data_IF_682463448647
#
_entry.id   IF_682463448647
#
_cell.length_a   1.000
_cell.length_b   1.000
_cell.length_c   1.000
_cell.angle_alpha   90.00
_cell.angle_beta   90.00
_cell.angle_gamma   90.00
#
_symmetry.space_group_name_H-M   'P 1'
#
loop_
_entity.id
_entity.type
_entity.pdbx_description
1 polymer ?
#
# COMPACT_ATOMS: atom_id res chain seq x y z
N UNK A 1 -3.88 -39.37 26.12
CA UNK A 1 -3.33 -40.58 25.14
C UNK A 1 -4.47 -40.53 23.87
N UNK A 2 -3.90 -41.11 22.82
CA UNK A 2 -4.58 -41.34 21.54
C UNK A 2 -4.32 -42.36 20.75
N UNK A 3 -5.38 -43.56 20.86
CA UNK A 3 -5.30 -44.83 20.24
C UNK A 3 -5.25 -45.00 18.84
N UNK A 4 -3.90 -45.58 18.02
CA UNK A 4 -4.06 -45.38 16.88
C UNK A 4 -3.18 -46.51 16.39
N UNK A 5 -3.59 -46.75 15.12
CA UNK A 5 -3.29 -48.18 14.35
C UNK A 5 -2.07 -47.49 13.66
N UNK A 6 -0.73 -48.02 13.74
CA UNK A 6 0.89 -47.49 13.27
C UNK A 6 0.93 -47.72 11.50
N UNK A 7 0.15 -49.25 11.52
CA UNK A 7 0.50 -49.45 9.94
C UNK A 7 -0.56 -48.43 9.06
N UNK A 8 -2.12 -47.69 9.78
CA UNK A 8 -2.78 -46.74 9.06
C UNK A 8 -2.09 -45.38 8.59
N UNK A 9 -1.15 -44.94 10.08
CA UNK A 9 -0.04 -43.87 10.39
C UNK A 9 0.39 -43.75 8.82
N UNK A 10 1.03 -45.14 9.11
CA UNK A 10 2.45 -45.33 8.15
C UNK A 10 1.97 -44.86 6.49
N UNK A 11 1.17 -45.55 5.89
CA UNK A 11 0.23 -45.43 4.82
C UNK A 11 0.50 -43.99 4.42
N UNK A 12 -0.47 -43.45 5.31
CA UNK A 12 -0.79 -42.00 4.94
C UNK A 12 0.24 -40.80 5.55
N UNK A 13 1.74 -41.26 6.19
CA UNK A 13 2.56 -40.63 6.24
C UNK A 13 3.92 -40.92 6.37
N UNK A 14 4.83 -40.36 5.15
CA UNK A 14 6.31 -41.03 5.55
C UNK A 14 6.81 -41.12 6.61
N UNK A 15 6.73 -39.89 7.41
CA UNK A 15 7.18 -39.81 8.87
C UNK A 15 6.73 -40.47 9.76
N UNK A 16 5.64 -41.24 9.53
CA UNK A 16 4.97 -42.00 10.67
C UNK A 16 5.67 -43.42 9.96
N UNK A 17 5.76 -43.49 8.93
CA UNK A 17 6.44 -44.32 8.15
C UNK A 17 7.72 -44.71 8.67
N UNK A 18 8.73 -43.99 8.62
CA UNK A 18 9.78 -44.05 9.13
C UNK A 18 10.11 -44.36 10.65
N UNK A 19 9.08 -43.64 11.40
CA UNK A 19 9.06 -43.66 13.04
C UNK A 19 9.07 -44.84 13.16
N UNK A 20 7.89 -45.50 12.52
CA UNK A 20 7.55 -47.19 12.84
C UNK A 20 8.00 -48.65 12.43
N UNK A 21 8.60 -48.25 11.32
CA UNK A 21 9.24 -49.10 10.65
C UNK A 21 10.64 -48.91 9.84
N UNK A 22 11.35 -47.39 9.85
CA UNK A 22 12.44 -47.62 9.71
C UNK A 22 13.71 -47.93 10.42
N UNK A 23 14.43 -47.64 10.12
CA UNK A 23 16.05 -48.30 10.35
C UNK A 23 16.50 -47.65 12.02
N UNK A 24 15.10 -46.81 12.19
CA UNK A 24 15.69 -46.06 13.94
C UNK A 24 13.91 -46.59 14.53
N UNK A 25 12.84 -47.51 13.81
CA UNK A 25 11.41 -47.37 14.82
C UNK A 25 11.51 -47.50 15.90
N UNK A 26 10.96 -46.31 16.71
CA UNK A 26 10.55 -46.49 18.09
C UNK A 26 9.76 -48.20 18.13
N UNK A 27 10.42 -48.23 19.44
CA UNK A 27 9.84 -49.81 19.77
C UNK A 27 8.77 -49.48 21.35
N UNK A 28 8.74 -48.13 21.64
CA UNK A 28 7.98 -48.13 22.87
C UNK A 28 6.50 -48.20 22.35
N UNK A 29 5.57 -48.82 23.53
CA UNK A 29 4.29 -48.81 23.73
C UNK A 29 3.44 -47.22 23.28
N UNK A 30 4.22 -46.81 23.80
CA UNK A 30 3.59 -45.56 24.13
C UNK A 30 4.77 -44.13 23.39
N UNK A 31 4.35 -43.18 22.42
CA UNK A 31 5.14 -42.58 21.81
C UNK A 31 4.83 -40.99 22.16
N UNK A 32 5.78 -40.18 22.69
CA UNK A 32 5.09 -38.92 22.98
C UNK A 32 5.59 -38.35 21.83
N UNK A 33 4.45 -37.31 21.59
CA UNK A 33 4.56 -36.77 20.09
C UNK A 33 4.94 -34.63 20.77
N UNK A 34 6.28 -34.64 20.83
CA UNK A 34 6.26 -32.83 21.58
C UNK A 34 5.40 -32.03 20.06
N UNK A 35 5.19 -31.11 20.70
CA UNK A 35 4.93 -29.35 19.69
C UNK A 35 3.69 -29.76 19.23
N UNK A 36 2.76 -30.25 19.94
CA UNK A 36 1.28 -30.56 19.12
C UNK A 36 0.37 -30.50 20.08
N UNK A 37 -0.88 -29.91 19.85
CA UNK A 37 -1.96 -29.35 20.79
C UNK A 37 -3.12 -31.40 20.74
N UNK A 38 -3.37 -31.62 21.91
CA UNK A 38 -4.45 -32.87 21.29
C UNK A 38 -5.05 -32.93 20.78
N UNK A 39 -6.17 -31.82 20.21
CA UNK A 39 -7.43 -31.80 19.30
C UNK A 39 -6.32 -31.45 17.74
N UNK A 40 -5.37 -31.00 17.52
CA UNK A 40 -5.47 -30.88 16.33
C UNK A 40 -4.28 -32.17 15.94
N UNK A 41 -3.61 -33.17 16.40
CA UNK A 41 -3.55 -34.50 16.61
C UNK A 41 -4.28 -35.14 16.49
N UNK A 42 -4.82 -35.27 16.65
CA UNK A 42 -7.24 -35.69 16.70
C UNK A 42 -7.09 -36.04 15.38
N UNK A 43 -7.42 -34.65 14.85
CA UNK A 43 -8.15 -34.59 13.45
C UNK A 43 -6.56 -34.99 12.48
N UNK A 44 -5.52 -34.83 12.51
CA UNK A 44 -4.61 -34.89 11.74
C UNK A 44 -4.93 -37.17 11.70
N UNK A 45 -4.66 -37.99 12.88
CA UNK A 45 -5.50 -39.05 13.19
C UNK A 45 -6.59 -39.47 12.84
N UNK A 46 -7.58 -38.54 12.84
CA UNK A 46 -8.89 -38.37 11.90
C UNK A 46 -8.69 -38.81 10.69
N UNK A 47 -7.74 -37.63 9.90
CA UNK A 47 -7.92 -37.42 8.62
C UNK A 47 -6.68 -38.71 7.75
N UNK A 48 -5.88 -39.26 8.98
CA UNK A 48 -5.44 -40.82 8.28
C UNK A 48 -6.09 -41.76 8.60
N UNK A 49 -7.45 -42.02 8.84
CA UNK A 49 -8.17 -43.27 9.32
C UNK A 49 -9.12 -43.48 8.24
N UNK A 50 -9.98 -41.74 7.71
CA UNK A 50 -11.46 -41.57 7.55
C UNK A 50 -11.00 -41.05 6.27
N UNK A 51 -10.24 -39.99 5.75
CA UNK A 51 -9.63 -39.09 5.18
C UNK A 51 -11.13 -37.35 5.19
N UNK A 52 -11.63 -37.94 6.86
CA UNK A 52 -12.27 -36.98 7.18
C UNK A 52 -11.85 -35.92 7.95
N UNK A 53 -11.82 -34.22 7.70
CA UNK A 53 -11.28 -33.66 9.44
C UNK A 53 -12.36 -32.53 9.70
N UNK A 54 -12.22 -32.29 10.64
CA UNK A 54 -13.35 -30.92 11.28
C UNK A 54 -12.67 -29.94 11.54
N UNK A 55 -12.81 -28.68 10.71
CA UNK A 55 -11.55 -27.38 10.63
C UNK A 55 -12.65 -26.66 11.37
N UNK A 56 -11.36 -25.67 12.24
CA UNK A 56 -12.36 -24.88 12.74
C UNK A 56 -11.15 -23.72 13.21
N UNK A 57 -11.54 -21.96 13.68
CA UNK A 57 -11.04 -21.29 14.00
C UNK A 57 -9.65 -21.86 15.00
N UNK A 58 -9.83 -22.68 15.93
CA UNK A 58 -9.36 -22.70 17.03
C UNK A 58 -8.28 -24.10 16.78
N UNK A 59 -8.24 -24.93 15.68
CA UNK A 59 -7.77 -26.21 15.64
C UNK A 59 -7.17 -25.54 13.87
N UNK A 60 -7.28 -25.07 13.00
CA UNK A 60 -7.14 -25.46 11.91
C UNK A 60 -5.46 -25.08 11.54
N UNK A 61 -5.21 -24.04 12.55
CA UNK A 61 -3.49 -23.62 12.59
C UNK A 61 -2.98 -24.73 12.79
N UNK A 62 -2.94 -25.52 13.76
CA UNK A 62 -2.43 -27.02 14.53
C UNK A 62 -2.57 -27.67 13.51
N UNK A 63 -4.05 -28.28 12.89
CA UNK A 63 -3.66 -29.19 11.47
C UNK A 63 -2.97 -28.98 11.01
N UNK A 64 -2.41 -27.65 10.50
CA UNK A 64 -1.66 -27.15 8.85
C UNK A 64 -0.44 -27.59 9.49
N UNK A 65 -0.18 -26.77 10.72
CA UNK A 65 1.33 -27.42 11.10
C UNK A 65 1.64 -28.58 11.22
N UNK A 66 0.63 -29.38 11.52
CA UNK A 66 0.82 -31.22 11.67
C UNK A 66 0.79 -31.78 10.17
N UNK A 67 0.35 -31.28 9.08
CA UNK A 67 -0.15 -31.46 8.05
C UNK A 67 1.32 -31.78 7.30
N UNK A 68 1.57 -30.33 7.85
CA UNK A 68 3.10 -30.29 6.90
C UNK A 68 4.56 -30.77 7.45
N UNK A 69 4.09 -31.19 8.97
CA UNK A 69 5.38 -31.96 9.68
C UNK A 69 5.30 -33.01 9.35
N UNK A 70 4.06 -33.49 8.96
CA UNK A 70 4.25 -35.24 9.07
C UNK A 70 3.55 -35.76 7.54
N UNK A 71 3.63 -34.36 6.51
CA UNK A 71 4.42 -34.38 4.99
C UNK A 71 3.06 -35.73 4.41
N UNK A 72 1.58 -34.74 5.12
CA UNK A 72 0.27 -35.04 4.64
C UNK A 72 -0.14 -33.76 3.59
N UNK A 73 0.06 -33.79 2.49
CA UNK A 73 -0.01 -32.75 1.55
C UNK A 73 -1.65 -32.51 1.43
N UNK A 74 -2.48 -33.51 1.55
CA UNK A 74 -4.05 -33.65 0.97
C UNK A 74 -4.52 -32.96 2.31
N UNK A 75 -4.37 -32.79 3.29
CA UNK A 75 -5.01 -32.19 4.41
C UNK A 75 -4.19 -30.81 4.57
N UNK A 76 -2.95 -30.65 3.97
CA UNK A 76 -2.59 -29.34 4.34
C UNK A 76 -3.08 -28.17 3.20
N UNK A 77 -3.61 -28.73 1.82
CA UNK A 77 -4.29 -28.78 1.16
C UNK A 77 -5.58 -28.20 1.57
N UNK A 78 -6.59 -28.96 2.39
CA UNK A 78 -7.75 -28.65 3.10
C UNK A 78 -8.09 -27.57 4.27
N UNK A 79 -6.68 -27.58 4.70
CA UNK A 79 -6.24 -26.38 5.58
C UNK A 79 -6.06 -25.33 5.30
N UNK A 80 -5.79 -24.99 4.08
CA UNK A 80 -4.98 -23.93 3.32
C UNK A 80 -6.50 -23.57 2.41
N UNK A 81 -7.35 -24.24 2.32
CA UNK A 81 -8.69 -23.77 2.10
C UNK A 81 -9.74 -23.11 2.86
N UNK A 82 -9.28 -23.85 3.87
CA UNK A 82 -10.26 -23.30 4.90
C UNK A 82 -9.60 -22.02 5.86
N UNK A 83 -8.32 -22.05 5.73
CA UNK A 83 -7.73 -20.76 5.95
C UNK A 83 -8.23 -19.70 5.17
N UNK A 84 -7.82 -19.88 3.37
CA UNK A 84 -8.27 -18.80 2.44
C UNK A 84 -10.11 -18.51 2.50
N UNK A 85 -10.79 -19.00 2.89
CA UNK A 85 -12.47 -19.22 2.94
C UNK A 85 -12.58 -18.35 4.62
N UNK A 86 -11.97 -17.90 5.45
CA UNK A 86 -12.00 -17.67 6.63
C UNK A 86 -10.58 -16.09 6.79
N UNK A 87 -10.20 -15.76 5.45
CA UNK A 87 -8.80 -14.72 5.74
C UNK A 87 -9.51 -13.79 5.61
N UNK A 88 -9.08 -12.68 6.78
CA UNK A 88 -9.83 -11.31 6.91
C UNK A 88 -8.54 -10.08 7.43
N UNK A 89 -8.58 -9.27 7.43
CA UNK A 89 -7.74 -8.30 8.16
C UNK A 89 -7.85 -8.41 9.83
N UNK A 90 -8.29 -8.86 10.38
CA UNK A 90 -8.15 -9.06 11.86
C UNK A 90 -7.28 -10.44 12.28
N UNK A 91 -7.65 -11.73 11.33
CA UNK A 91 -6.36 -12.62 11.39
C UNK A 91 -5.71 -13.06 10.34
N UNK A 92 -5.27 -12.22 9.84
CA UNK A 92 -4.25 -12.04 8.55
C UNK A 92 -2.79 -12.47 9.54
N UNK A 93 -2.60 -11.41 10.12
CA UNK A 93 -1.05 -11.16 11.08
C UNK A 93 -0.89 -13.18 12.16
N UNK A 94 -1.68 -13.00 12.18
CA UNK A 94 -1.67 -14.81 12.42
C UNK A 94 -1.69 -16.04 11.95
N UNK A 95 -2.26 -15.89 10.52
CA UNK A 95 -2.20 -17.09 9.75
C UNK A 95 -0.98 -16.45 8.62
N UNK A 96 -0.77 -15.42 8.70
CA UNK A 96 0.60 -15.06 7.47
C UNK A 96 1.95 -15.60 7.81
N UNK A 97 2.53 -15.52 9.85
CA UNK A 97 3.83 -16.55 10.11
C UNK A 97 3.47 -17.90 9.40
N UNK A 98 2.58 -18.77 9.93
CA UNK A 98 2.79 -19.65 9.51
C UNK A 98 2.02 -20.36 8.21
N UNK A 99 1.45 -19.57 7.18
CA UNK A 99 1.35 -19.77 5.84
C UNK A 99 3.09 -19.57 5.42
N UNK A 100 4.06 -18.95 5.99
CA UNK A 100 5.20 -19.03 5.31
C UNK A 100 6.45 -20.03 6.11
N UNK A 101 5.63 -20.60 7.11
CA UNK A 101 6.32 -21.38 7.67
C UNK A 101 5.82 -22.89 7.49
N UNK A 102 5.08 -22.94 6.82
CA UNK A 102 3.78 -24.29 6.05
C UNK A 102 4.59 -23.99 4.57
N UNK A 103 5.29 -22.76 3.99
CA UNK A 103 5.70 -22.81 2.48
C UNK A 103 4.26 -22.72 1.51
N UNK A 104 3.22 -22.24 2.29
CA UNK A 104 1.73 -22.67 1.51
C UNK A 104 1.71 -20.95 0.90
N UNK A 105 2.66 -21.06 -0.39
CA UNK A 105 2.64 -19.68 -1.26
C UNK A 105 1.02 -18.93 -1.61
N UNK A 106 0.28 -19.66 -2.01
CA UNK A 106 -1.25 -19.13 -2.35
C UNK A 106 -1.72 -18.33 -1.00
N UNK A 107 -1.87 -18.96 -0.01
CA UNK A 107 -2.12 -18.74 1.29
C UNK A 107 -1.32 -17.30 1.85
N UNK A 108 0.07 -17.31 1.38
CA UNK A 108 0.75 -16.18 1.56
C UNK A 108 0.68 -14.81 0.80
N UNK A 109 0.38 -15.39 -0.28
CA UNK A 109 -0.04 -14.41 -1.47
C UNK A 109 -1.36 -13.94 -1.00
N UNK A 110 -2.10 -14.59 -0.94
CA UNK A 110 -3.62 -13.81 0.00
C UNK A 110 -3.47 -13.29 1.32
N UNK A 111 -2.77 -13.40 1.98
CA UNK A 111 -2.25 -12.35 2.96
C UNK A 111 -1.98 -11.43 2.79
N UNK A 112 -1.09 -11.67 1.75
CA UNK A 112 -0.58 -10.00 1.02
C UNK A 112 -1.52 -9.19 0.76
N UNK A 113 -2.42 -9.81 0.04
CA UNK A 113 -3.13 -8.83 -0.73
C UNK A 113 -4.21 -8.60 -0.16
N UNK A 114 -4.63 -9.18 0.99
CA UNK A 114 -5.81 -8.71 1.89
C UNK A 114 -4.82 -7.25 3.48
N UNK A 115 -3.43 -7.31 3.28
CA UNK A 115 -2.74 -6.86 4.53
C UNK A 115 -2.67 -5.20 2.87
N UNK A 116 -2.61 -5.22 1.90
CA UNK A 116 -2.55 -4.46 0.90
C UNK A 116 -3.81 -3.48 0.60
N UNK A 117 -4.88 -4.23 0.62
CA UNK A 117 -6.27 -3.55 0.61
C UNK A 117 -6.73 -3.49 1.42
N UNK A 118 -6.92 -3.53 2.85
CA UNK A 118 -7.30 -3.47 3.90
C UNK A 118 -6.48 -2.75 4.95
N UNK A 119 -5.71 -2.33 4.82
CA UNK A 119 -4.33 -2.19 5.69
C UNK A 119 -4.90 -1.59 6.68
N UNK A 120 -5.50 -0.16 6.99
CA UNK A 120 -6.46 0.31 7.79
C UNK A 120 -7.11 -0.94 8.88
N UNK A 121 -8.02 -1.71 8.52
CA UNK A 121 -8.52 -2.85 9.68
C UNK A 121 -7.67 -3.26 9.88
N UNK A 122 -6.51 -4.26 9.18
CA UNK A 122 -5.39 -4.92 9.68
C UNK A 122 -4.52 -4.34 10.36
N UNK A 123 -4.08 -3.08 10.50
CA UNK A 123 -2.76 -2.94 11.57
C UNK A 123 -3.86 -2.00 12.47
N UNK A 124 -4.91 -2.08 12.67
CA UNK A 124 -5.62 -1.76 13.53
C UNK A 124 -6.37 -2.96 14.81
N UNK A 125 -6.10 -4.17 14.44
CA UNK A 125 -5.94 -5.07 15.01
C UNK A 125 -5.24 -5.56 16.28
N UNK A 126 -5.89 -6.64 17.07
CA UNK A 126 -5.54 -6.74 18.17
C UNK A 126 -4.03 -7.15 17.85
N UNK A 127 -4.25 -8.63 17.29
CA UNK A 127 -2.71 -8.84 16.27
C UNK A 127 -1.86 -8.69 15.87
N UNK A 128 -1.84 -7.19 15.27
CA UNK A 128 -1.33 -6.33 14.59
C UNK A 128 0.19 -5.82 15.58
N UNK A 129 -0.34 -6.01 17.15
CA UNK A 129 0.22 -5.09 18.22
C UNK A 129 1.37 -6.27 19.07
N UNK A 130 0.92 -7.73 18.68
CA UNK A 130 2.06 -8.57 19.04
C UNK A 130 2.83 -9.77 17.36
N UNK A 131 2.94 -9.38 16.30
CA UNK A 131 3.34 -9.72 15.47
C UNK A 131 4.99 -9.32 16.11
N UNK A 132 5.97 -10.56 15.05
CA UNK A 132 7.41 -10.12 15.59
C UNK A 132 8.11 -8.91 14.73
N UNK A 133 9.07 -8.21 15.56
CA UNK A 133 9.75 -7.41 14.04
C UNK A 133 9.61 -7.06 13.34
N UNK A 134 10.35 -8.12 12.69
CA UNK A 134 10.65 -8.80 11.10
C UNK A 134 9.43 -8.72 10.77
N UNK A 135 8.42 -9.25 10.93
CA UNK A 135 7.01 -8.93 10.36
C UNK A 135 6.92 -7.41 10.62
N UNK A 136 6.76 -6.79 11.17
CA UNK A 136 6.28 -5.08 11.20
C UNK A 136 6.89 -4.72 9.95
N UNK A 137 8.52 -4.84 10.37
CA UNK A 137 9.50 -4.17 9.31
C UNK A 137 9.10 -4.56 7.87
N UNK A 138 8.54 -5.63 7.46
CA UNK A 138 7.81 -6.22 6.37
C UNK A 138 6.95 -5.27 5.33
N UNK A 139 5.77 -5.42 6.94
CA UNK A 139 4.69 -4.66 6.31
C UNK A 139 4.88 -2.80 6.43
N UNK A 140 5.72 -2.12 7.12
CA UNK A 140 5.91 -0.74 7.27
C UNK A 140 6.66 -0.62 5.44
N UNK A 141 7.66 -1.67 5.07
CA UNK A 141 8.38 -1.48 4.16
C UNK A 141 7.27 -1.45 3.05
N UNK A 142 6.82 -2.25 3.13
CA UNK A 142 5.42 -1.93 1.61
C UNK A 142 4.54 -0.75 1.05
N UNK A 143 5.06 -0.59 -0.24
CA UNK A 143 4.69 0.76 -0.58
C UNK A 143 3.05 0.49 -1.17
N UNK A 144 2.60 -0.74 -0.70
CA UNK A 144 1.20 -0.84 -1.30
C UNK A 144 0.10 -0.80 -0.76
N UNK A 145 0.51 -0.37 0.47
CA UNK A 145 -0.08 -0.16 1.80
C UNK A 145 -1.49 0.54 1.89
N UNK A 146 -3.02 0.61 1.60
CA UNK A 146 -3.90 1.42 1.90
C UNK A 146 -4.29 2.18 2.65
N UNK A 147 -3.20 2.99 3.15
CA UNK A 147 -3.84 3.76 4.54
C UNK A 147 -2.84 4.99 4.60
N UNK A 148 -3.38 5.87 5.52
CA UNK A 148 -2.64 7.13 5.77
C UNK A 148 -1.63 6.88 6.32
N UNK A 149 -0.23 7.54 5.83
CA UNK A 149 0.83 7.58 6.60
C UNK A 149 1.19 7.34 8.32
N UNK A 150 0.04 8.90 9.19
CA UNK A 150 -0.33 8.97 10.46
C UNK A 150 -1.14 7.75 11.08
N UNK A 151 -1.55 6.93 10.18
CA UNK A 151 -2.20 6.08 10.65
C UNK A 151 -1.65 4.63 11.26
N UNK A 152 -0.76 4.82 10.17
CA UNK A 152 0.24 3.78 10.05
C UNK A 152 1.49 4.06 11.54
N UNK A 153 1.81 5.21 10.86
CA UNK A 153 2.72 5.46 12.42
C UNK A 153 2.28 5.43 13.67
N UNK A 154 0.75 5.65 14.15
CA UNK A 154 0.26 5.58 15.40
C UNK A 154 -0.06 4.06 15.64
N UNK A 155 0.11 2.98 14.38
CA UNK A 155 -0.03 1.42 14.44
C UNK A 155 1.17 1.23 14.98
N UNK A 156 2.31 1.41 14.69
CA UNK A 156 3.85 1.18 14.83
C UNK A 156 4.14 2.13 16.58
N UNK A 157 3.52 3.30 16.41
CA UNK A 157 3.60 3.43 18.17
C UNK A 157 3.05 2.88 19.42
N UNK A 158 2.04 2.37 18.87
CA UNK A 158 1.22 1.36 19.87
C UNK A 158 1.89 0.07 19.74
N UNK A 159 2.47 -0.58 18.65
CA UNK A 159 3.27 -1.95 18.95
C UNK A 159 4.59 -1.82 19.73
N UNK A 160 5.30 -0.83 19.53
CA UNK A 160 6.09 -0.32 19.79
C UNK A 160 6.24 -0.23 21.94
N UNK A 161 4.96 0.35 22.03
CA UNK A 161 4.41 0.14 23.51
C UNK A 161 3.87 -0.31 24.15
N UNK A 162 2.92 -1.51 23.16
CA UNK A 162 2.94 -3.00 23.54
C UNK A 162 4.19 -4.06 23.70
N UNK A 163 5.08 -3.84 22.84
CA UNK A 163 6.29 -4.48 23.44
C UNK A 163 7.21 -3.87 24.30
N UNK A 164 7.02 -2.40 24.82
CA UNK A 164 7.70 -2.55 26.01
C UNK A 164 7.00 -2.90 27.36
N UNK A 165 5.53 -2.56 26.96
CA UNK A 165 4.58 -3.36 28.29
C UNK A 165 5.08 -5.41 28.65
N UNK A 166 5.39 -5.65 27.73
CA UNK A 166 5.68 -7.14 27.37
C UNK A 166 6.93 -7.61 28.20
N UNK A 167 8.05 -6.55 27.57
CA UNK A 167 9.66 -6.61 28.78
C UNK A 167 9.56 -6.04 29.57
N UNK A 168 8.61 -5.35 30.19
CA UNK A 168 8.67 -4.96 31.42
C UNK A 168 9.50 -3.74 31.73
N UNK A 169 9.40 -2.48 30.65
CA UNK A 169 10.03 -1.62 30.46
C UNK A 169 9.28 0.05 30.17
N UNK A 170 10.35 0.97 30.99
CA UNK A 170 9.59 2.04 30.37
C UNK A 170 9.40 2.39 29.23
N UNK A 171 7.87 2.62 28.83
CA UNK A 171 7.58 3.45 27.14
C UNK A 171 7.82 4.87 26.86
N UNK A 172 9.18 4.82 27.00
CA UNK A 172 9.36 6.22 26.62
C UNK A 172 9.93 6.14 25.25
N UNK A 173 10.30 7.80 24.27
CA UNK A 173 10.28 7.87 22.97
C UNK A 173 11.60 7.34 22.45
N UNK A 174 12.77 7.36 23.43
CA UNK A 174 13.76 6.85 23.15
C UNK A 174 13.99 5.15 23.18
N UNK A 175 13.49 4.57 24.22
CA UNK A 175 13.38 2.96 24.15
C UNK A 175 12.63 2.36 23.02
N UNK A 176 11.29 3.02 22.59
CA UNK A 176 10.74 2.78 21.32
C UNK A 176 11.62 2.68 20.07
N UNK A 177 12.03 3.68 20.07
CA UNK A 177 12.80 3.84 19.18
C UNK A 177 14.14 2.84 18.63
N UNK A 178 14.72 2.46 19.98
CA UNK A 178 15.22 1.44 20.14
C UNK A 178 14.88 0.40 19.32
N UNK A 179 13.87 0.11 19.79
CA UNK A 179 12.81 -1.19 20.07
C UNK A 179 12.68 -1.23 17.95
N UNK A 180 11.88 -0.26 17.84
CA UNK A 180 11.76 -0.03 16.55
C UNK A 180 13.04 -0.17 15.52
N UNK A 181 13.98 0.30 16.10
CA UNK A 181 15.30 0.33 14.82
C UNK A 181 15.28 1.34 13.70
N UNK A 182 16.26 2.09 13.66
CA UNK A 182 16.47 2.82 12.00
C UNK A 182 15.54 2.65 11.13
N UNK A 183 15.16 1.15 10.73
CA UNK A 183 15.08 0.66 9.22
C UNK A 183 13.78 1.21 9.46
N UNK A 184 12.61 1.06 10.50
CA UNK A 184 11.28 1.21 10.25
C UNK A 184 11.12 2.27 10.36
N UNK A 185 11.93 3.11 11.39
CA UNK A 185 11.73 4.83 11.50
C UNK A 185 11.57 5.07 10.16
N UNK A 186 12.79 4.78 9.28
CA UNK A 186 13.11 5.59 7.90
C UNK A 186 12.08 4.85 6.59
N UNK A 187 11.70 4.09 7.20
CA UNK A 187 10.39 3.34 5.93
C UNK A 187 9.27 4.48 6.35
N UNK A 188 8.86 4.85 7.68
CA UNK A 188 7.34 5.47 7.47
C UNK A 188 7.76 7.57 7.29
N UNK A 189 7.23 7.54 6.64
CA UNK A 189 7.18 8.57 5.44
C UNK A 189 6.47 9.91 6.17
N UNK A 190 6.82 10.22 6.88
CA UNK A 190 6.72 11.54 7.66
C UNK A 190 6.19 12.88 6.92
N UNK A 191 6.94 13.23 6.02
CA UNK A 191 7.39 14.46 4.68
C UNK A 191 5.34 14.14 4.20
N UNK A 192 5.19 13.16 3.70
CA UNK A 192 3.92 13.21 3.42
C UNK A 192 2.47 13.19 4.26
N UNK A 193 2.63 12.99 5.54
CA UNK A 193 1.79 13.07 6.86
C UNK A 193 0.84 15.05 6.22
N UNK A 194 -0.10 14.86 6.71
CA UNK A 194 -0.44 16.27 6.83
C UNK A 194 -0.35 16.92 7.87
N UNK A 195 0.12 18.21 7.67
CA UNK A 195 0.55 19.38 8.49
C UNK A 195 0.31 19.48 10.19
N UNK A 196 -0.96 19.30 10.07
CA UNK A 196 -1.60 19.52 11.56
C UNK A 196 -1.96 18.11 11.69
N UNK A 197 -2.06 17.09 11.34
CA UNK A 197 -1.86 15.42 11.84
C UNK A 197 -0.49 15.11 12.62
N UNK A 198 0.82 15.18 11.57
CA UNK A 198 2.26 15.37 11.93
C UNK A 198 2.51 16.37 13.33
N UNK A 199 1.95 17.64 13.19
CA UNK A 199 2.49 18.58 14.59
C UNK A 199 1.76 18.20 15.91
N UNK A 200 0.45 17.33 15.85
CA UNK A 200 -0.63 16.74 16.83
C UNK A 200 -0.15 15.76 17.49
N UNK A 201 0.58 14.86 16.47
CA UNK A 201 0.80 13.18 16.93
C UNK A 201 1.93 13.45 17.33
N UNK A 202 2.92 13.25 16.37
CA UNK A 202 4.22 12.76 16.34
C UNK A 202 5.87 13.45 16.87
N UNK A 203 5.46 14.68 17.58
CA UNK A 203 6.30 15.13 18.08
C UNK A 203 5.60 14.76 19.69
N UNK A 204 4.90 14.09 20.13
CA UNK A 204 5.10 13.94 21.49
C UNK A 204 5.19 12.65 22.11
N UNK A 205 5.32 11.83 21.12
CA UNK A 205 5.88 10.34 20.97
C UNK A 205 7.56 10.57 21.25
N UNK A 206 8.28 11.43 21.20
CA UNK A 206 10.00 11.65 21.37
C UNK A 206 10.44 10.51 20.62
N UNK A 207 9.84 9.52 19.47
CA UNK A 207 10.65 8.97 19.12
C UNK A 207 12.19 9.35 17.79
N UNK A 208 10.59 10.67 17.11
CA UNK A 208 11.94 11.54 16.16
C UNK A 208 13.16 12.34 17.18
N UNK A 209 14.03 12.61 16.57
CA UNK A 209 14.98 13.65 17.04
C UNK A 209 14.45 14.74 17.34
N UNK A 210 15.05 16.05 17.90
CA UNK A 210 14.67 17.51 17.77
C UNK A 210 15.28 18.04 16.15
N UNK A 211 16.40 17.42 15.41
CA UNK A 211 16.90 17.40 14.25
C UNK A 211 16.55 16.97 13.66
N UNK A 212 15.41 15.60 13.39
CA UNK A 212 14.74 15.07 12.21
C UNK A 212 13.21 16.11 12.31
N UNK A 213 12.36 16.23 13.38
CA UNK A 213 11.70 16.95 13.68
C UNK A 213 11.28 18.05 12.94
N UNK A 214 12.43 19.34 13.36
CA UNK A 214 13.54 20.13 12.53
C UNK A 214 13.22 20.39 11.27
N UNK A 215 13.87 19.37 10.32
CA UNK A 215 14.03 18.98 8.93
C UNK A 215 12.58 18.96 8.26
N UNK A 216 11.76 18.03 8.71
CA UNK A 216 10.14 17.44 8.48
C UNK A 216 9.55 19.02 8.54
N UNK A 217 9.70 19.45 9.42
CA UNK A 217 8.85 20.71 9.97
C UNK A 217 9.52 22.28 9.17
N UNK A 218 10.33 22.23 8.36
CA UNK A 218 11.09 22.58 7.64
C UNK A 218 10.62 22.75 5.94
N UNK A 219 10.26 21.10 5.79
CA UNK A 219 9.88 20.72 4.52
C UNK A 219 8.34 21.09 3.99
N UNK A 220 7.12 20.91 5.75
CA UNK A 220 6.41 21.32 5.86
C UNK A 220 6.28 22.99 5.16
N UNK A 221 7.27 23.84 5.69
CA UNK A 221 7.12 25.80 5.61
C UNK A 221 7.74 25.93 4.25
N UNK A 222 8.04 25.17 3.64
CA UNK A 222 9.09 25.11 2.50
C UNK A 222 7.61 25.22 1.35
N UNK A 223 6.89 23.48 1.17
CA UNK A 223 5.87 23.75 0.62
C UNK A 223 4.65 24.46 0.64
N UNK A 224 4.61 25.14 2.10
CA UNK A 224 3.67 26.39 2.24
C UNK A 224 3.76 26.99 1.93
N UNK A 225 4.91 27.92 1.53
CA UNK A 225 5.55 29.08 1.07
C UNK A 225 5.72 29.04 -0.13
N UNK A 226 5.78 27.82 -1.21
CA UNK A 226 6.42 27.64 -2.44
C UNK A 226 4.47 27.48 -3.21
N UNK A 227 3.54 27.55 -2.43
CA UNK A 227 2.28 27.33 -3.00
C UNK A 227 2.38 26.05 -3.58
N UNK A 228 3.33 25.25 -3.99
CA UNK A 228 2.85 24.20 -5.07
C UNK A 228 3.33 22.85 -4.35
N UNK A 229 2.10 22.16 -4.90
CA UNK A 229 2.08 21.13 -4.31
C UNK A 229 1.65 19.71 -5.29
N UNK A 230 2.20 18.21 -5.25
CA UNK A 230 2.22 17.48 -5.72
C UNK A 230 1.46 16.31 -5.59
N UNK A 231 0.43 15.73 -6.60
CA UNK A 231 -0.33 14.81 -6.09
C UNK A 231 0.77 13.75 -7.12
N UNK A 232 0.86 12.58 -5.94
CA UNK A 232 1.47 11.22 -7.00
C UNK A 232 -0.17 10.36 -6.87
N UNK A 233 -0.15 9.97 -7.78
CA UNK A 233 -0.94 9.17 -8.66
C UNK A 233 -1.09 7.19 -8.26
N UNK A 234 0.33 7.37 -8.16
CA UNK A 234 0.76 5.32 -8.00
C UNK A 234 1.43 5.07 -6.90
N UNK A 235 0.82 3.63 -5.93
CA UNK A 235 2.03 3.12 -5.05
C UNK A 235 3.33 3.01 -5.67
N UNK A 236 3.46 2.30 -6.76
CA UNK A 236 4.56 1.83 -7.44
C UNK A 236 4.71 2.51 -8.55
N UNK A 237 6.32 2.40 -9.07
CA UNK A 237 6.65 2.99 -10.64
C UNK A 237 7.37 1.80 -10.51
N UNK A 238 7.61 0.88 -11.73
CA UNK A 238 8.31 -0.01 -11.95
C UNK A 238 8.73 -0.42 -13.23
N UNK A 239 9.96 -0.93 -13.40
CA UNK A 239 10.63 -1.00 -14.64
C UNK A 239 9.59 -1.79 -15.57
N UNK A 240 8.73 -1.54 -16.07
CA UNK A 240 7.96 -1.95 -16.76
C UNK A 240 7.61 -2.05 -18.36
N UNK A 241 8.15 -2.55 -19.38
CA UNK A 241 8.47 -1.50 -20.63
C UNK A 241 7.46 -1.43 -21.31
N UNK A 242 6.66 -0.29 -21.76
CA UNK A 242 5.64 0.62 -22.04
C UNK A 242 6.30 0.89 -23.33
N UNK A 243 5.68 0.41 -24.28
CA UNK A 243 5.94 0.84 -25.87
C UNK A 243 5.06 2.15 -26.24
N UNK A 244 5.48 2.85 -26.89
CA UNK A 244 4.86 4.01 -27.86
C UNK A 244 4.91 3.62 -29.50
N UNK A 245 3.63 2.83 -30.03
CA UNK A 245 3.57 2.73 -31.60
C UNK A 245 2.56 3.52 -31.68
N UNK A 246 2.63 5.18 -31.22
CA UNK A 246 1.89 6.09 -32.41
C UNK A 246 0.38 5.82 -31.33
N UNK A 247 0.27 5.11 -30.06
CA UNK A 247 -1.30 5.15 -29.44
C UNK A 247 -1.00 6.36 -28.25
N UNK A 248 -2.13 6.83 -28.23
CA UNK A 248 -2.49 7.95 -26.91
C UNK A 248 -2.73 7.47 -25.63
N UNK A 249 -1.82 7.93 -24.56
CA UNK A 249 -2.27 7.82 -23.32
C UNK A 249 -4.12 9.00 -22.97
N UNK A 250 -4.92 8.37 -22.11
CA UNK A 250 -6.16 9.38 -21.83
C UNK A 250 -5.79 9.21 -20.25
N UNK A 251 -6.56 10.01 -19.51
CA UNK A 251 -6.85 10.01 -18.54
C UNK A 251 -7.80 11.46 -17.76
N UNK A 252 -9.00 10.82 -17.31
CA UNK A 252 -9.99 11.65 -16.68
C UNK A 252 -9.55 12.02 -15.42
N UNK A 253 -9.92 13.25 -14.87
CA UNK A 253 -9.27 14.07 -13.68
C UNK A 253 -10.47 15.12 -13.35
N UNK A 254 -11.23 14.51 -12.51
CA UNK A 254 -12.04 15.38 -11.78
C UNK A 254 -11.18 16.05 -10.01
N UNK A 255 -11.51 17.24 -9.28
CA UNK A 255 -10.88 17.83 -8.05
C UNK A 255 -12.49 18.36 -7.73
N UNK A 256 -12.40 18.36 -6.17
CA UNK A 256 -13.16 18.52 -5.69
C UNK A 256 -13.03 20.24 -4.66
N UNK A 257 -11.83 20.66 -5.16
CA UNK A 257 -11.90 22.18 -4.86
C UNK A 257 -11.08 22.52 -5.94
N UNK A 258 -10.96 24.29 -5.86
CA UNK A 258 -10.62 24.61 -7.15
C UNK A 258 -9.08 24.48 -7.24
N UNK A 259 -8.20 24.46 -8.32
CA UNK A 259 -7.25 23.92 -8.15
C UNK A 259 -5.92 24.93 -9.54
N UNK A 260 -5.22 25.26 -9.44
CA UNK A 260 -3.89 25.65 -10.33
C UNK A 260 -3.11 24.56 -11.10
N UNK A 261 -3.15 24.02 -12.14
CA UNK A 261 -2.28 22.60 -12.64
C UNK A 261 -1.26 23.78 -13.33
N UNK A 262 0.11 23.41 -13.14
CA UNK A 262 1.14 23.89 -13.33
C UNK A 262 1.86 22.94 -14.53
N UNK A 263 2.05 21.39 -14.00
CA UNK A 263 2.81 20.59 -14.74
C UNK A 263 2.44 19.22 -14.87
N UNK A 264 2.51 17.99 -15.69
CA UNK A 264 2.89 17.05 -15.54
C UNK A 264 3.84 16.51 -15.13
N UNK A 265 4.05 15.41 -14.62
CA UNK A 265 5.34 14.19 -14.77
C UNK A 265 4.74 13.10 -15.66
N UNK A 266 6.08 12.10 -16.23
CA UNK A 266 5.46 11.18 -16.91
C UNK A 266 6.72 10.09 -16.59
N UNK A 267 6.14 8.91 -16.57
CA UNK A 267 7.40 7.77 -16.75
C UNK A 267 8.09 8.20 -17.80
N UNK A 268 9.62 7.81 -17.79
CA UNK A 268 10.65 7.80 -18.62
C UNK A 268 12.05 6.54 -18.32
N UNK A 269 12.56 6.52 -19.15
CA UNK A 269 13.64 5.27 -18.93
C UNK A 269 14.92 5.99 -18.92
N UNK A 270 15.58 5.93 -17.81
CA UNK A 270 17.05 6.56 -17.43
C UNK A 270 17.79 6.99 -18.85
N UNK A 271 17.77 8.71 -18.57
CA UNK A 271 18.49 9.18 -19.59
C UNK A 271 17.91 9.25 -21.19
N UNK A 272 16.89 8.80 -20.95
CA UNK A 272 16.13 8.91 -22.71
C UNK A 272 15.40 10.23 -23.08
N UNK A 273 15.40 10.43 -23.91
CA UNK A 273 14.46 11.46 -24.63
C UNK A 273 13.23 11.01 -25.43
N UNK A 274 12.36 11.65 -24.71
CA UNK A 274 10.77 11.82 -25.34
C UNK A 274 10.42 13.28 -26.09
N UNK A 275 9.49 12.56 -26.86
CA UNK A 275 9.01 13.81 -27.69
C UNK A 275 7.36 13.77 -27.28
N UNK A 276 6.60 14.55 -26.38
CA UNK A 276 5.19 14.67 -26.27
C UNK A 276 4.63 15.76 -27.13
N UNK A 277 3.33 15.47 -27.25
CA UNK A 277 1.80 16.17 -27.52
C UNK A 277 0.87 16.14 -26.49
N UNK A 278 0.94 17.16 -25.36
CA UNK A 278 0.17 17.29 -24.52
C UNK A 278 -1.28 17.99 -24.61
N UNK A 279 -2.57 17.34 -24.65
CA UNK A 279 -3.73 18.28 -24.45
C UNK A 279 -4.49 17.94 -23.66
N UNK A 280 -5.04 18.99 -22.66
CA UNK A 280 -5.59 18.64 -21.59
C UNK A 280 -7.07 19.82 -22.24
N UNK A 281 -7.93 18.93 -21.80
CA UNK A 281 -9.38 20.09 -21.98
C UNK A 281 -10.41 19.94 -21.05
N UNK A 282 -11.43 20.96 -20.48
CA UNK A 282 -12.92 20.31 -20.21
C UNK A 282 -13.09 19.72 -20.62
N UNK A 283 -13.96 18.72 -20.30
CA UNK A 283 -15.04 17.64 -20.93
C UNK A 283 -16.42 17.94 -20.97
N UNK A 284 -16.73 18.68 -19.78
CA UNK A 284 -18.32 18.91 -19.58
C UNK A 284 -18.81 20.61 -19.78
N UNK A 285 -17.70 21.14 -20.65
CA UNK A 285 -17.94 22.60 -21.53
C UNK A 285 -18.42 21.86 -23.31
N UNK A 286 -18.84 22.89 -23.24
CA UNK A 286 -19.44 23.32 -24.57
C UNK A 286 -18.15 23.37 -25.74
N UNK A 287 -18.26 22.57 -26.94
CA UNK A 287 -17.11 22.80 -27.50
C UNK A 287 -16.75 23.96 -28.44
N UNK A 288 -17.87 25.05 -28.20
CA UNK A 288 -17.85 26.43 -28.92
C UNK A 288 -16.64 27.32 -27.63
N UNK A 289 -16.83 26.67 -26.46
CA UNK A 289 -15.80 27.85 -25.49
C UNK A 289 -14.49 26.78 -24.93
N UNK A 290 -13.89 25.71 -25.67
CA UNK A 290 -12.64 24.86 -24.86
C UNK A 290 -11.70 25.29 -24.67
N UNK A 291 -12.21 25.86 -23.07
CA UNK A 291 -10.41 25.83 -22.53
C UNK A 291 -9.62 24.69 -22.71
N UNK A 292 -8.81 24.65 -23.61
CA UNK A 292 -7.90 23.75 -23.76
C UNK A 292 -6.55 23.77 -23.79
N UNK A 293 -5.54 23.15 -23.40
CA UNK A 293 -4.23 23.64 -22.78
C UNK A 293 -3.39 22.70 -23.43
N UNK A 294 -2.37 23.09 -24.52
CA UNK A 294 -1.89 22.44 -25.48
C UNK A 294 -0.15 22.64 -25.18
N UNK A 295 0.59 21.59 -25.52
CA UNK A 295 2.34 21.64 -24.89
C UNK A 295 2.71 20.51 -26.00
N UNK A 296 3.66 20.89 -26.63
CA UNK A 296 4.77 20.39 -27.61
C UNK A 296 5.77 20.19 -27.24
N UNK A 297 6.90 19.28 -27.33
CA UNK A 297 8.07 19.50 -26.98
C UNK A 297 8.76 18.50 -27.03
N UNK A 298 9.97 18.05 -26.65
CA UNK A 298 11.11 16.65 -26.55
C UNK A 298 11.92 17.38 -25.12
N UNK A 299 11.46 15.80 -24.11
CA UNK A 299 12.45 15.98 -22.80
C UNK A 299 12.81 14.87 -22.29
N UNK A 300 14.12 15.20 -21.72
CA UNK A 300 14.99 14.19 -21.16
C UNK A 300 14.59 13.71 -20.12
N UNK A 301 14.43 12.27 -19.75
CA UNK A 301 14.23 11.90 -18.74
C UNK A 301 15.35 11.69 -17.33
N UNK A 302 15.14 11.85 -16.94
CA UNK A 302 15.89 11.97 -15.50
C UNK A 302 15.20 11.71 -13.78
N UNK A 303 16.34 11.38 -13.08
CA UNK A 303 15.78 10.91 -11.54
C UNK A 303 14.55 11.92 -11.02
N UNK A 304 13.26 11.47 -10.73
CA UNK A 304 12.05 12.22 -10.40
C UNK A 304 11.92 11.72 -8.80
N UNK A 305 11.77 12.48 -7.82
CA UNK A 305 10.89 11.75 -6.33
C UNK A 305 9.83 11.65 -6.54
N UNK A 306 9.22 10.62 -6.42
CA UNK A 306 8.31 10.08 -6.00
C UNK A 306 8.14 9.68 -4.24
N UNK A 307 6.45 10.69 -3.49
CA UNK A 307 6.94 10.32 -1.80
C UNK A 307 6.63 8.97 -1.70
N UNK A 308 6.16 7.83 -2.63
CA UNK A 308 5.72 6.36 -2.57
C UNK A 308 7.42 5.47 -2.84
N UNK A 309 8.42 6.39 -2.21
CA UNK A 309 9.67 5.18 -1.77
C UNK A 309 10.79 4.86 -2.81
N UNK A 310 10.49 4.41 -4.09
CA UNK A 310 11.21 4.87 -5.26
C UNK A 310 11.41 5.96 -6.06
N UNK A 311 12.84 6.70 -6.43
CA UNK A 311 13.10 7.86 -7.29
C UNK A 311 12.75 7.03 -8.55
N UNK A 312 12.15 7.40 -9.40
CA UNK A 312 11.74 7.17 -10.82
C UNK A 312 12.75 7.99 -11.83
N UNK A 313 12.78 6.64 -13.14
CA UNK A 313 13.12 7.83 -14.32
C UNK A 313 11.72 8.22 -14.94
N UNK A 314 12.18 10.04 -14.77
CA UNK A 314 10.54 10.78 -15.91
C UNK A 314 11.02 12.10 -15.93
N UNK A 315 10.03 12.48 -16.85
CA UNK A 315 10.22 14.06 -17.06
C UNK A 315 9.13 14.85 -17.38
N UNK A 316 9.50 15.88 -16.84
CA UNK A 316 8.28 16.82 -16.57
C UNK A 316 8.29 17.81 -17.55
N UNK A 317 6.66 17.81 -17.83
CA UNK A 317 6.34 18.83 -18.93
C UNK A 317 5.11 19.53 -17.96
N UNK A 318 5.67 20.71 -18.28
CA UNK A 318 5.42 22.57 -17.89
C UNK A 318 4.63 22.82 -18.75
N UNK A 319 3.67 23.26 -17.95
CA UNK A 319 2.36 24.18 -19.22
C UNK A 319 3.06 25.11 -19.23
N UNK A 320 2.76 26.21 -20.48
CA UNK A 320 3.27 27.61 -20.95
C UNK A 320 2.47 28.51 -20.57
N UNK A 321 0.83 27.65 -19.90
CA UNK A 321 -0.27 28.95 -19.38
C UNK A 321 -0.58 27.83 -18.08
N UNK A 322 -0.81 28.01 -16.85
CA UNK A 322 -0.97 27.16 -16.08
C UNK A 322 -2.41 27.60 -16.07
N UNK A 323 -3.15 25.80 -15.97
CA UNK A 323 -4.38 25.86 -16.00
C UNK A 323 -5.55 25.86 -15.03
N UNK A 324 -6.67 26.13 -14.64
CA UNK A 324 -7.23 26.37 -13.27
C UNK A 324 -8.58 25.19 -13.91
N UNK A 325 -8.37 23.98 -12.99
CA UNK A 325 -9.26 22.97 -12.74
C UNK A 325 -10.46 23.29 -11.71
N UNK A 326 -11.44 23.23 -12.35
CA UNK A 326 -12.68 23.83 -11.11
C UNK A 326 -13.40 22.76 -10.74
N UNK A 327 -13.99 22.80 -9.48
CA UNK A 327 -14.26 21.80 -8.68
C UNK A 327 -15.29 21.24 -9.24
N UNK A 328 -15.27 19.95 -9.14
CA UNK A 328 -16.50 19.04 -9.63
C UNK A 328 -16.81 18.86 -11.38
N UNK A 329 -15.76 19.91 -11.81
CA UNK A 329 -15.53 19.84 -13.15
C UNK A 329 -14.38 18.42 -14.00
N UNK A 330 -14.75 17.80 -15.13
CA UNK A 330 -13.94 16.63 -15.45
C UNK A 330 -13.31 17.12 -16.53
N UNK A 331 -11.87 17.14 -16.62
CA UNK A 331 -11.03 17.18 -17.72
C UNK A 331 -9.95 16.04 -17.75
N UNK A 332 -10.29 16.19 -19.50
CA UNK A 332 -9.44 14.94 -20.25
C UNK A 332 -7.81 15.26 -20.72
N UNK A 333 -7.05 14.46 -19.76
CA UNK A 333 -5.42 14.74 -20.14
C UNK A 333 -5.41 13.70 -21.12
N UNK A 334 -4.79 13.83 -22.40
CA UNK A 334 -4.55 13.63 -23.50
C UNK A 334 -3.06 13.89 -23.71
N UNK A 335 -2.18 12.41 -23.52
CA UNK A 335 -0.77 12.48 -24.37
C UNK A 335 -0.22 11.34 -25.61
N UNK A 336 0.32 12.08 -26.55
CA UNK A 336 0.61 11.54 -27.86
C UNK A 336 2.28 11.14 -27.48
N UNK A 337 3.14 10.25 -26.92
CA UNK A 337 4.42 10.12 -26.70
C UNK A 337 5.25 9.35 -27.33
N UNK A 338 6.18 9.76 -27.75
CA UNK A 338 7.06 8.98 -28.74
C UNK A 338 8.27 9.24 -28.31
N UNK A 339 9.06 7.59 -28.35
CA UNK A 339 10.57 7.20 -27.85
C UNK A 339 10.87 5.94 -27.51
N UNK A 340 11.91 6.08 -26.39
CA UNK A 340 12.41 4.68 -26.32
C UNK A 340 11.19 3.70 -24.89
N UNK A 341 10.81 3.03 -24.96
CA UNK A 341 10.37 2.18 -23.87
C UNK A 341 10.76 2.91 -22.40
N UNK A 342 9.17 2.76 -21.63
CA UNK A 342 9.28 3.71 -20.46
C UNK A 342 8.96 2.75 -19.21
N UNK A 343 9.67 3.29 -18.15
CA UNK A 343 8.88 2.56 -16.90
C UNK A 343 7.39 3.04 -16.81
N UNK A 344 6.49 2.58 -16.25
CA UNK A 344 5.01 2.84 -16.18
C UNK A 344 4.52 2.32 -14.43
N UNK A 345 3.87 3.37 -13.77
CA UNK A 345 3.00 3.45 -12.68
C UNK A 345 1.87 2.50 -12.69
N UNK A 346 1.92 1.48 -11.41
CA UNK A 346 1.29 0.18 -11.18
C UNK A 346 0.35 0.65 -9.72
N UNK A 347 -0.43 -0.11 -8.93
CA UNK A 347 -1.25 0.46 -8.07
C UNK A 347 -1.28 1.86 -7.57
N UNK A 348 -1.80 2.41 -8.47
CA UNK A 348 -2.73 3.61 -8.67
C UNK A 348 -4.06 3.72 -7.69
N UNK A 349 -3.99 4.59 -6.99
CA UNK A 349 -5.24 4.94 -6.49
C UNK A 349 -6.64 5.89 -7.19
N UNK A 350 -7.86 5.24 -7.48
CA UNK A 350 -8.81 5.97 -8.03
C UNK A 350 -9.05 7.34 -7.38
N UNK A 351 -8.70 7.78 -6.45
CA UNK A 351 -8.72 8.63 -5.53
C UNK A 351 -8.16 8.93 -4.57
N UNK A 352 -7.42 10.33 -4.57
CA UNK A 352 -5.79 10.97 -4.30
C UNK A 352 -6.01 11.80 -3.32
N UNK A 353 -6.12 12.19 -1.76
CA UNK A 353 -5.92 13.42 -1.10
C UNK A 353 -4.51 13.84 -1.33
N UNK A 354 -4.68 15.34 -1.65
CA UNK A 354 -3.36 15.66 -0.91
C UNK A 354 -3.52 17.40 -1.23
N UNK A 355 -3.13 18.39 0.27
CA UNK A 355 -3.43 19.37 0.50
C UNK A 355 -5.19 19.76 0.75
N UNK A 356 -5.47 19.05 0.67
CA UNK A 356 -7.18 18.76 1.47
C UNK A 356 -7.83 18.86 0.10
N UNK A 357 -7.31 18.67 -0.86
CA UNK A 357 -7.91 18.21 -2.29
C UNK A 357 -7.91 16.67 -2.49
N UNK A 358 -9.46 16.07 -3.19
CA UNK A 358 -9.69 15.21 -3.32
C UNK A 358 -9.26 14.86 -5.06
N UNK A 359 -8.66 14.06 -5.62
CA UNK A 359 -8.29 14.19 -7.11
C UNK A 359 -9.04 12.91 -7.59
N UNK A 360 -10.23 12.53 -8.06
CA UNK A 360 -10.35 11.53 -8.61
C UNK A 360 -9.96 11.42 -10.10
N UNK A 361 -9.76 10.08 -10.20
CA UNK A 361 -9.01 9.41 -11.61
C UNK A 361 -10.10 8.61 -12.56
N UNK A 362 -10.20 8.77 -13.41
CA UNK A 362 -11.18 8.04 -13.97
C UNK A 362 -10.36 7.31 -15.29
N UNK A 363 -10.84 6.60 -15.33
CA UNK A 363 -10.18 5.49 -17.09
C UNK A 363 -10.88 5.98 -17.91
N UNK A 364 -10.48 6.72 -18.68
CA UNK A 364 -10.97 7.27 -20.31
C UNK A 364 -11.29 5.60 -21.07
N UNK A 365 -12.81 6.03 -22.11
CA UNK A 365 -12.83 4.50 -22.70
C UNK A 365 -12.13 4.50 -24.03
N UNK A 366 -11.76 6.03 -24.60
CA UNK A 366 -10.56 6.42 -25.99
C UNK A 366 -9.07 5.63 -25.86
N UNK A 367 -9.10 5.36 -24.26
CA UNK A 367 -7.89 4.75 -24.04
C UNK A 367 -7.13 3.95 -25.04
N UNK A 368 -6.10 4.11 -25.27
CA UNK A 368 -5.78 3.08 -26.93
C UNK A 368 -4.29 2.56 -26.73
N UNK A 369 -3.54 3.14 -25.58
CA UNK A 369 -2.09 2.98 -24.81
C UNK A 369 -2.41 2.33 -23.13
N UNK A 370 -3.58 2.34 -22.83
CA UNK A 370 -3.83 1.27 -21.53
C UNK A 370 -3.54 2.16 -20.46
N UNK A 371 -3.45 3.18 -20.18
CA UNK A 371 -3.59 4.13 -19.15
C UNK A 371 -4.72 4.05 -18.63
N UNK A 372 -4.78 3.85 -17.39
CA UNK A 372 -6.34 3.75 -16.70
C UNK A 372 -6.17 4.65 -15.08
N UNK A 373 -6.81 4.27 -14.23
CA UNK A 373 -7.02 4.65 -12.85
C UNK A 373 -5.89 4.52 -11.98
N UNK A 374 -5.65 3.08 -12.11
CA UNK A 374 -4.61 2.26 -11.32
C UNK A 374 -3.36 1.87 -11.90
N UNK A 375 -3.23 2.33 -13.72
CA UNK A 375 -2.24 1.58 -14.12
C UNK A 375 -1.81 3.14 -15.46
N UNK A 376 -0.36 2.82 -15.89
CA UNK A 376 0.44 3.58 -16.94
C UNK A 376 0.78 5.24 -16.54
N UNK A 377 0.41 6.04 -17.53
CA UNK A 377 1.50 6.99 -17.26
C UNK A 377 0.70 8.31 -16.35
N UNK A 378 1.42 9.14 -16.58
CA UNK A 378 0.93 10.55 -15.25
C UNK A 378 0.77 10.16 -13.79
N UNK A 379 2.21 9.28 -13.74
CA UNK A 379 2.21 9.49 -12.21
C UNK A 379 2.52 10.27 -11.23
N UNK A 380 2.65 11.75 -11.80
CA UNK A 380 1.98 13.00 -10.61
C UNK A 380 1.81 14.39 -11.80
N UNK A 381 0.74 15.33 -10.94
CA UNK A 381 0.11 16.38 -10.71
C UNK A 381 0.96 17.22 -10.06
N UNK A 382 1.10 18.12 -10.79
CA UNK A 382 1.59 19.23 -9.93
C UNK A 382 1.01 20.73 -9.73
N UNK A 383 0.78 21.08 -8.38
CA UNK A 383 -0.70 22.06 -8.69
C UNK A 383 -0.42 22.74 -7.50
N UNK A 384 -1.31 24.10 -7.58
CA UNK A 384 -1.58 25.30 -6.55
C UNK A 384 -2.85 25.13 -6.44
N UNK A 385 -2.97 25.67 -4.86
CA UNK A 385 -4.80 25.73 -4.53
C UNK A 385 -4.92 27.38 -4.90
N UNK A 386 -6.29 27.47 -5.71
CA UNK A 386 -6.92 28.56 -6.28
C UNK A 386 -6.83 29.71 -4.46
N UNK A 387 -6.16 30.62 -4.29
CA UNK A 387 -6.41 31.41 -2.86
C UNK A 387 -7.94 32.03 -3.56
N UNK A 388 -8.87 32.08 -2.84
CA UNK A 388 -9.97 32.48 -2.83
C UNK A 388 -9.56 33.87 -2.11
N UNK A 389 -8.91 35.42 -2.66
CA UNK A 389 -8.73 36.15 -1.70
C UNK A 389 -10.36 37.26 -1.40
N UNK A 390 -10.75 36.95 -0.18
CA UNK A 390 -11.75 37.32 0.04
C UNK A 390 -11.71 38.84 0.50
N UNK A 391 -12.15 39.41 -0.72
CA UNK A 391 -12.47 41.01 -1.27
C UNK A 391 -13.82 40.78 -1.07
N UNK A 392 -14.13 41.24 0.42
CA UNK A 392 -15.16 41.77 0.22
C UNK A 392 -15.33 43.49 -0.33
N UNK A 393 -15.47 43.48 -1.33
CA UNK A 393 -15.73 44.87 -1.57
C UNK A 393 -17.08 45.11 -1.04
N UNK A 394 -17.29 45.93 -0.08
CA UNK A 394 -18.22 46.88 0.34
C UNK A 394 -18.41 47.97 -0.98
N UNK A 395 -19.85 47.37 -1.55
CA UNK A 395 -20.76 48.24 -2.42
C UNK A 395 -20.76 49.71 -1.68
N UNK A 396 -20.14 51.08 -2.10
CA UNK A 396 -20.81 52.22 -1.74
C UNK A 396 -22.86 52.26 -1.95
N UNK A 397 -23.37 52.36 -0.95
CA UNK A 397 -24.60 52.40 -0.87
C UNK A 397 -24.91 53.79 -1.33
N UNK A 398 -25.11 53.82 -3.11
CA UNK A 398 -25.95 55.79 -3.56
C UNK A 398 -27.43 55.34 -2.63
N UNK A 399 -27.47 56.82 -1.67
CA UNK A 399 -28.66 57.28 -1.55
C UNK A 399 -28.73 58.27 -2.47
N UNK A 400 -30.02 57.79 -3.22
CA UNK A 400 -30.66 58.60 -4.45
C UNK A 400 -31.56 59.81 -3.30
N UNK A 401 -31.39 60.49 -2.86
CA UNK A 401 -32.24 61.60 -2.90
C UNK A 401 -32.96 62.69 -3.81
N UNK A 402 -34.05 62.29 -4.27
CA UNK A 402 -34.58 62.81 -5.63
C UNK A 402 -35.49 63.44 -4.99
N UNK A 403 -35.25 65.05 -4.68
CA UNK A 403 -36.10 66.12 -5.02
C UNK A 403 -36.32 66.33 -7.02
#
# INVERSE_FOLDING_TARGET
MIPAHKYVLSIGSPVFGAMFYGDLAETQDSIELPDCEYESLLELFRYLHSDEVNLSGSNVMGVLYLATKYMVPSLADKCSEFLLDNLDASNVFNILPLAEKCNEKGLVDQCWEVIDNRSEEAVKSDEFTTIEHSLLEAVVSRGTLAINEIDLFKAVDLWATKTCEKLGIESNGEVKRIILGEKIINEIRFPIMEQQEFASVVPDTNILTPVELKAIAMGFYDRKRSGIWVCDRFGSICNGYKTYDGLKDYLLVEVDNDIILHRLRFCGSENRKYSVKLKIRNVDWCPLFEQCVCKTGTFVSKPLQCKNRNDYFGFEVKLDHAMALKKNERYLIKAEISGQPSWVGSLGCSVVKVAGVNFSFITSLKNGNGTCSTFGQFPQLVFSLCHHSSTDVTQPRISKNIR
#
